data_IF_906029356258
#
_entry.id   IF_906029356258
#
_cell.length_a   1.000
_cell.length_b   1.000
_cell.length_c   1.000
_cell.angle_alpha   90.00
_cell.angle_beta   90.00
_cell.angle_gamma   90.00
#
_symmetry.space_group_name_H-M   'P 1'
#
loop_
_entity.id
_entity.type
_entity.pdbx_description
1 polymer ?
#
# COMPACT_ATOMS: atom_id res chain seq x y z
N UNK A 1 -3.20 17.33 -16.03
CA UNK A 1 -2.99 17.38 -14.84
C UNK A 1 -4.43 16.22 -14.53
N UNK A 2 -4.24 14.63 -13.91
CA UNK A 2 -5.71 14.42 -13.02
C UNK A 2 -5.99 15.16 -12.56
N UNK A 3 -7.27 15.76 -12.51
CA UNK A 3 -8.34 16.00 -11.34
C UNK A 3 -8.55 15.18 -10.26
N UNK A 4 -8.24 15.09 -9.17
CA UNK A 4 -8.21 14.55 -7.86
C UNK A 4 -7.61 13.07 -7.94
N UNK A 5 -8.44 12.71 -6.46
CA UNK A 5 -7.43 11.02 -6.23
C UNK A 5 -7.49 9.85 -6.44
N UNK A 6 -7.36 8.94 -6.91
CA UNK A 6 -7.58 7.48 -7.43
C UNK A 6 -8.97 6.98 -6.61
N UNK A 7 -9.32 6.43 -7.94
CA UNK A 7 -11.12 5.76 -7.66
C UNK A 7 -11.46 4.69 -7.95
N UNK A 8 -12.01 3.63 -8.14
CA UNK A 8 -12.28 2.15 -8.47
C UNK A 8 -12.21 2.41 -9.95
N UNK A 9 -12.85 3.58 -10.80
CA UNK A 9 -12.90 4.17 -11.84
C UNK A 9 -11.41 4.37 -12.36
N UNK A 10 -10.41 4.42 -11.82
CA UNK A 10 -9.10 5.17 -12.41
C UNK A 10 -7.84 4.25 -11.60
N UNK A 11 -8.68 3.28 -11.39
CA UNK A 11 -7.38 2.38 -10.68
C UNK A 11 -7.88 0.17 -10.90
N UNK A 12 -7.23 -0.33 -11.02
CA UNK A 12 -7.48 -1.83 -10.94
C UNK A 12 -7.50 -2.41 -12.66
N UNK A 13 -8.01 -3.01 -12.83
CA UNK A 13 -8.20 -4.31 -13.83
C UNK A 13 -9.32 -3.87 -14.32
N UNK A 14 -9.43 -3.72 -15.71
CA UNK A 14 -11.02 -2.80 -16.18
C UNK A 14 -11.14 -3.49 -17.64
N UNK A 15 -12.36 -3.22 -18.47
CA UNK A 15 -12.94 -4.61 -19.29
C UNK A 15 -13.07 -6.02 -19.39
N UNK A 16 -12.94 -6.41 -20.50
CA UNK A 16 -13.15 -8.08 -20.54
C UNK A 16 -11.58 -9.03 -20.22
N UNK A 17 -11.69 -9.78 -19.54
CA UNK A 17 -10.51 -10.59 -19.29
C UNK A 17 -10.73 -11.74 -19.36
N UNK A 18 -9.64 -12.96 -19.95
CA UNK A 18 -9.65 -14.38 -20.04
C UNK A 18 -8.98 -14.79 -18.75
N UNK A 19 -10.22 -15.87 -18.34
CA UNK A 19 -10.09 -16.35 -16.67
C UNK A 19 -8.75 -17.46 -17.23
N UNK A 20 -7.93 -17.49 -16.06
CA UNK A 20 -6.83 -18.44 -15.71
C UNK A 20 -6.47 -18.79 -14.04
N UNK A 21 -5.96 -19.86 -13.71
CA UNK A 21 -5.19 -19.92 -12.95
C UNK A 21 -4.54 -19.37 -12.23
N UNK A 22 -4.19 -19.23 -10.68
CA UNK A 22 -3.07 -18.80 -10.08
C UNK A 22 -2.16 -19.39 -10.62
N UNK A 23 -0.78 -18.53 -10.56
CA UNK A 23 0.69 -20.03 -10.75
C UNK A 23 1.77 -19.10 -10.52
N UNK A 24 2.76 -19.87 -10.38
CA UNK A 24 4.64 -19.26 -10.20
C UNK A 24 4.73 -18.64 -11.12
N UNK A 25 5.13 -17.71 -11.69
CA UNK A 25 6.01 -17.22 -12.94
C UNK A 25 7.55 -17.15 -12.76
N UNK A 26 8.17 -17.91 -13.48
CA UNK A 26 9.36 -18.05 -13.32
C UNK A 26 10.78 -17.88 -14.68
N UNK A 27 10.26 -17.52 -14.97
CA UNK A 27 10.69 -16.59 -16.52
C UNK A 27 10.63 -15.25 -16.59
N UNK A 28 11.79 -14.69 -16.76
CA UNK A 28 12.14 -13.21 -16.79
C UNK A 28 11.52 -12.25 -17.55
N UNK A 29 11.02 -10.99 -17.61
CA UNK A 29 10.47 -10.42 -18.37
C UNK A 29 9.04 -11.36 -18.93
N UNK A 30 8.44 -11.90 -18.45
CA UNK A 30 7.47 -12.53 -18.45
C UNK A 30 5.81 -11.43 -18.47
N UNK A 31 5.24 -11.54 -19.12
CA UNK A 31 3.85 -10.72 -19.43
C UNK A 31 2.55 -11.40 -19.25
N UNK A 32 2.01 -11.15 -17.96
CA UNK A 32 0.78 -11.00 -17.59
C UNK A 32 -0.25 -10.50 -17.98
N UNK A 33 -0.97 -10.57 -19.31
CA UNK A 33 -2.28 -9.28 -19.73
C UNK A 33 -3.60 -9.90 -20.04
N UNK A 34 -4.23 -8.68 -19.78
CA UNK A 34 -5.65 -8.69 -19.97
C UNK A 34 -6.35 -9.90 -19.33
N UNK A 35 -6.16 -10.74 -18.13
CA UNK A 35 -6.39 -11.84 -17.62
C UNK A 35 -6.96 -11.83 -16.41
N UNK A 36 -8.05 -12.36 -15.82
CA UNK A 36 -8.49 -12.99 -14.56
C UNK A 36 -7.82 -14.05 -13.65
N UNK A 37 -6.98 -13.68 -13.15
CA UNK A 37 -6.46 -14.62 -12.47
C UNK A 37 -7.32 -15.51 -11.03
N UNK A 38 -7.61 -16.73 -10.86
CA UNK A 38 -8.41 -17.55 -9.69
C UNK A 38 -7.44 -17.50 -8.72
N UNK A 39 -6.92 -17.38 -7.68
CA UNK A 39 -5.97 -17.60 -6.92
C UNK A 39 -4.08 -16.80 -7.17
N UNK A 40 -3.80 -17.28 -6.14
CA UNK A 40 -2.11 -16.12 -6.17
C UNK A 40 -1.30 -16.65 -7.06
N UNK A 41 -0.60 -15.10 -7.84
CA UNK A 41 0.51 -15.03 -8.60
C UNK A 41 1.84 -14.85 -7.25
N UNK A 42 2.62 -15.99 -7.50
CA UNK A 42 3.98 -16.24 -7.21
C UNK A 42 5.20 -15.88 -8.50
N UNK A 43 5.94 -14.38 -8.09
CA UNK A 43 6.71 -13.90 -9.18
C UNK A 43 8.00 -14.28 -8.55
N UNK A 44 8.40 -15.01 -8.99
CA UNK A 44 10.04 -15.62 -8.74
C UNK A 44 11.05 -14.61 -9.83
N UNK A 45 10.49 -14.32 -11.02
CA UNK A 45 11.36 -14.18 -12.11
C UNK A 45 11.66 -12.63 -11.98
N UNK A 46 12.66 -11.58 -12.60
CA UNK A 46 12.77 -10.48 -12.40
C UNK A 46 12.21 -9.84 -13.91
N UNK A 47 12.02 -8.38 -13.29
CA UNK A 47 11.36 -8.12 -14.70
C UNK A 47 9.89 -8.01 -15.45
N UNK A 48 9.42 -9.20 -14.69
CA UNK A 48 7.92 -9.51 -14.64
C UNK A 48 6.73 -8.08 -14.63
N UNK A 49 5.85 -8.53 -16.22
CA UNK A 49 4.80 -7.67 -15.79
C UNK A 49 3.45 -8.04 -15.76
N UNK A 50 2.70 -7.59 -14.85
CA UNK A 50 1.44 -7.53 -14.83
C UNK A 50 0.84 -6.13 -15.48
N UNK A 51 0.10 -6.18 -16.83
CA UNK A 51 -0.93 -5.43 -17.36
C UNK A 51 -2.13 -5.27 -17.25
N UNK A 52 -3.06 -5.07 -16.74
CA UNK A 52 -4.54 -5.72 -16.68
C UNK A 52 -4.90 -6.51 -16.34
N UNK A 53 -4.78 -7.00 -14.67
CA UNK A 53 -4.64 -8.41 -14.33
C UNK A 53 -5.79 -7.97 -13.03
N UNK A 54 -7.16 -8.83 -12.98
CA UNK A 54 -7.56 -8.91 -11.51
C UNK A 54 -7.35 -10.37 -11.37
N UNK A 55 -6.70 -9.98 -9.77
CA UNK A 55 -6.73 -11.32 -8.90
C UNK A 55 -7.45 -11.57 -7.99
N UNK A 56 -8.38 -12.99 -8.03
CA UNK A 56 -8.93 -12.60 -6.84
C UNK A 56 -8.69 -14.79 -6.16
N UNK A 57 -8.20 -14.11 -5.35
CA UNK A 57 -7.28 -14.95 -4.57
C UNK A 57 -8.25 -15.39 -2.78
N UNK A 58 -8.47 -16.45 -2.34
CA UNK A 58 -8.54 -17.09 -0.99
C UNK A 58 -6.88 -17.85 -0.20
N UNK A 59 -5.83 -17.48 -1.02
CA UNK A 59 -4.57 -18.18 -0.72
C UNK A 59 -3.83 -16.50 0.26
N UNK A 60 -2.57 -17.30 1.23
CA UNK A 60 -1.98 -15.93 2.00
C UNK A 60 -1.89 -14.51 1.06
N UNK A 61 -1.55 -14.68 -0.07
CA UNK A 61 -1.08 -13.40 -1.04
C UNK A 61 -1.92 -13.17 -2.38
N UNK A 62 -1.92 -12.45 -2.59
CA UNK A 62 -2.85 -12.07 -4.00
C UNK A 62 -1.19 -11.98 -4.84
N UNK A 63 -0.86 -11.03 -4.64
CA UNK A 63 0.66 -11.26 -5.85
C UNK A 63 1.59 -11.12 -4.60
N UNK A 64 2.60 -11.76 -5.04
CA UNK A 64 4.23 -12.60 -4.07
C UNK A 64 5.05 -12.25 -4.79
N UNK A 65 5.92 -11.09 -4.46
CA UNK A 65 6.74 -10.72 -5.69
C UNK A 65 8.13 -11.68 -4.89
N UNK A 66 9.17 -12.28 -5.65
CA UNK A 66 10.77 -12.77 -4.62
C UNK A 66 11.60 -11.80 -6.18
N UNK A 67 11.14 -11.69 -7.31
CA UNK A 67 11.85 -11.42 -8.27
C UNK A 67 12.01 -9.55 -8.35
N UNK A 68 13.21 -9.13 -9.01
CA UNK A 68 13.35 -7.72 -9.18
C UNK A 68 12.61 -7.16 -10.17
N UNK A 69 12.17 -5.98 -9.83
CA UNK A 69 11.78 -4.70 -11.09
C UNK A 69 10.58 -5.12 -11.77
N UNK A 70 9.59 -6.05 -10.67
CA UNK A 70 8.38 -6.74 -11.53
C UNK A 70 7.38 -4.71 -11.74
N UNK A 71 6.50 -4.97 -12.65
CA UNK A 71 6.01 -4.06 -12.92
C UNK A 71 4.77 -4.69 -13.12
N UNK A 72 3.32 -3.39 -11.99
CA UNK A 72 1.92 -4.46 -11.56
C UNK A 72 1.73 -3.19 -12.18
N UNK A 73 0.74 -2.81 -13.34
CA UNK A 73 0.15 -2.07 -13.83
C UNK A 73 -1.58 -2.26 -13.83
N UNK A 74 -2.40 -1.69 -13.72
CA UNK A 74 -3.80 -1.49 -13.96
C UNK A 74 -4.46 -2.76 -13.24
N UNK A 75 -3.97 -3.22 -12.24
CA UNK A 75 -4.09 -4.80 -11.50
C UNK A 75 -5.07 -4.69 -10.03
N UNK A 76 -6.12 -4.93 -10.28
CA UNK A 76 -7.15 -5.22 -9.05
C UNK A 76 -6.81 -6.42 -8.19
N UNK A 77 -6.79 -6.51 -7.04
CA UNK A 77 -6.65 -7.61 -6.18
C UNK A 77 -7.42 -7.81 -5.22
N UNK A 78 -8.41 -8.96 -5.56
CA UNK A 78 -9.38 -8.88 -4.46
C UNK A 78 -8.93 -9.98 -3.40
N UNK A 79 -8.76 -9.73 -2.03
CA UNK A 79 -8.80 -11.30 -1.13
C UNK A 79 -10.07 -11.71 -0.58
N UNK A 80 -9.63 -12.89 -0.05
CA UNK A 80 -10.79 -13.41 0.66
C UNK A 80 -10.23 -12.96 2.11
N UNK A 81 -11.82 -12.41 2.51
CA UNK A 81 -11.28 -12.32 4.32
C UNK A 81 -11.01 -13.14 5.32
N UNK A 82 -9.89 -13.28 5.93
CA UNK A 82 -9.64 -14.40 6.83
C UNK A 82 -7.91 -14.68 6.07
N UNK A 83 -8.29 -15.88 5.59
CA UNK A 83 -7.10 -16.79 4.35
C UNK A 83 -6.03 -14.97 3.57
N UNK A 84 -6.46 -14.06 3.39
CA UNK A 84 -5.87 -13.12 2.52
C UNK A 84 -4.74 -12.85 3.51
N UNK A 85 -4.09 -12.50 3.89
CA UNK A 85 -2.45 -11.95 4.38
C UNK A 85 -2.09 -10.46 3.94
N UNK A 86 -2.25 -10.61 2.36
CA UNK A 86 -1.96 -9.13 2.28
C UNK A 86 -2.14 -8.88 0.52
N UNK A 87 -2.44 -8.38 -0.09
CA UNK A 87 -3.01 -8.14 -1.39
C UNK A 87 -1.38 -8.01 -2.41
N UNK A 88 -0.71 -7.09 -2.29
CA UNK A 88 0.34 -6.96 -2.78
C UNK A 88 1.61 -6.98 -1.99
N UNK A 89 2.34 -8.39 -2.04
CA UNK A 89 3.98 -7.85 -1.17
C UNK A 89 5.21 -8.18 -2.28
N UNK A 90 6.09 -7.49 -1.84
CA UNK A 90 7.44 -7.55 -2.02
C UNK A 90 7.89 -8.62 -0.63
N UNK A 91 8.36 -9.45 -1.10
CA UNK A 91 9.31 -10.97 -0.10
C UNK A 91 10.28 -10.04 -0.02
N UNK A 92 11.58 -10.41 0.97
CA UNK A 92 12.46 -9.68 1.48
C UNK A 92 13.76 -10.33 0.06
N UNK A 93 13.94 -8.87 -0.64
CA UNK A 93 14.97 -8.71 -1.95
C UNK A 93 13.93 -8.50 -3.20
N UNK A 94 12.99 -8.86 -3.21
CA UNK A 94 12.19 -8.44 -4.13
C UNK A 94 11.84 -7.20 -4.11
N UNK A 95 11.42 -6.41 -5.50
CA UNK A 95 11.23 -5.08 -5.42
C UNK A 95 10.13 -5.09 -7.09
N UNK A 96 9.13 -4.18 -6.96
CA UNK A 96 8.27 -3.60 -7.86
C UNK A 96 8.08 -2.38 -7.94
N UNK A 97 7.25 -1.68 -9.37
CA UNK A 97 6.97 -0.75 -9.40
C UNK A 97 5.43 -0.84 -9.65
N UNK A 98 4.41 -0.70 -9.07
CA UNK A 98 2.86 -0.50 -8.88
C UNK A 98 2.58 0.64 -9.06
N UNK A 99 1.56 0.22 -9.98
CA UNK A 99 0.65 1.91 -10.93
C UNK A 99 -0.68 1.79 -11.01
N UNK A 100 -1.05 2.15 -10.38
CA UNK A 100 -2.71 2.48 -10.56
C UNK A 100 -3.38 0.77 -10.17
N UNK A 101 -3.29 0.44 -9.15
CA UNK A 101 -3.89 -0.38 -8.79
C UNK A 101 -4.56 -0.61 -7.35
N UNK A 102 -5.94 -1.72 -7.93
CA UNK A 102 -6.91 -1.68 -6.45
C UNK A 102 -6.67 -2.42 -5.69
N UNK A 103 -6.40 -2.54 -4.74
CA UNK A 103 -6.14 -3.52 -3.66
C UNK A 103 -7.77 -3.45 -2.22
N UNK A 104 -7.70 -4.33 -1.95
CA UNK A 104 -9.31 -4.62 -1.12
C UNK A 104 -9.67 -5.87 -0.56
N UNK A 105 -9.90 -5.87 0.33
CA UNK A 105 -10.86 -7.59 0.83
C UNK A 105 -9.81 -8.36 1.51
N UNK A 106 -8.31 -7.83 1.67
CA UNK A 106 -7.35 -8.37 2.50
C UNK A 106 -6.90 -7.96 3.77
N UNK A 107 -6.20 -8.46 4.66
CA UNK A 107 -5.66 -7.95 5.30
C UNK A 107 -5.32 -6.78 5.81
N UNK A 108 -3.89 -6.98 4.77
CA UNK A 108 -3.07 -6.03 4.92
C UNK A 108 -2.91 -5.69 3.33
N UNK A 109 -2.79 -3.97 2.64
CA UNK A 109 -3.18 -3.74 1.64
C UNK A 109 -1.79 -4.37 0.62
N UNK A 110 -0.81 -3.70 0.79
CA UNK A 110 0.62 -3.48 0.19
C UNK A 110 1.68 -3.18 1.01
N UNK A 111 2.50 -4.61 1.03
CA UNK A 111 3.86 -4.77 1.53
C UNK A 111 4.96 -4.28 0.95
N UNK A 112 5.55 -4.03 1.59
CA UNK A 112 6.45 -3.26 0.22
C UNK A 112 8.38 -3.44 1.55
N UNK A 113 9.23 -3.75 -0.34
CA UNK A 113 10.61 -4.00 0.17
C UNK A 113 11.47 -2.81 -0.64
N UNK A 114 12.39 -3.11 -0.03
CA UNK A 114 13.82 -1.71 -0.87
C UNK A 114 13.49 -1.69 -2.54
N UNK A 115 13.35 -0.36 -2.17
CA UNK A 115 13.25 0.18 -4.13
C UNK A 115 11.70 0.46 -5.09
N UNK A 116 10.83 -0.47 -3.70
CA UNK A 116 9.33 -0.65 -4.27
C UNK A 116 8.63 0.93 -4.33
N UNK A 117 7.94 0.72 -5.58
CA UNK A 117 7.56 2.51 -5.58
C UNK A 117 5.84 1.85 -5.70
N UNK A 118 4.95 2.67 -4.93
CA UNK A 118 3.37 2.51 -5.41
C UNK A 118 2.91 3.75 -5.32
N UNK A 119 2.19 4.00 -6.80
CA UNK A 119 1.54 5.29 -7.30
C UNK A 119 0.44 5.32 -7.81
N UNK A 120 -0.18 6.50 -8.00
CA UNK A 120 -1.91 6.30 -8.26
C UNK A 120 -2.93 5.09 -8.02
N UNK A 121 -2.66 4.80 -7.11
CA UNK A 121 -3.38 3.23 -6.23
C UNK A 121 -4.05 3.72 -5.70
N UNK A 122 -5.38 3.05 -5.30
CA UNK A 122 -6.59 2.43 -4.01
C UNK A 122 -6.06 1.45 -3.30
N UNK A 123 -6.03 1.60 -2.10
CA UNK A 123 -5.93 0.62 -1.66
C UNK A 123 -7.02 0.95 -0.20
N UNK A 124 -8.29 0.44 0.29
CA UNK A 124 -9.12 0.53 0.77
C UNK A 124 -9.93 -1.40 1.58
N UNK A 125 -10.76 -1.06 2.04
CA UNK A 125 -11.86 -2.02 2.90
C UNK A 125 -11.27 -3.27 2.74
N UNK A 126 -9.89 -3.20 3.75
CA UNK A 126 -9.34 -4.47 4.58
C UNK A 126 -9.98 -5.08 5.08
N UNK A 127 -10.13 -6.53 5.37
CA UNK A 127 -10.69 -7.47 6.06
C UNK A 127 -9.75 -8.51 6.20
N UNK A 128 -10.13 -9.01 7.27
CA UNK A 128 -9.19 -10.40 7.69
C UNK A 128 -10.42 -10.83 9.26
N UNK A 129 -9.62 -11.96 10.29
CA UNK A 129 -10.21 -12.30 11.31
C UNK A 129 -9.84 -11.26 12.25
N UNK A 130 -10.45 -11.85 13.52
CA UNK A 130 -11.07 -10.70 15.06
C UNK A 130 -9.53 -10.60 15.36
N UNK A 131 -8.36 -11.31 15.03
CA UNK A 131 -7.24 -11.04 15.25
C UNK A 131 -6.05 -10.46 14.39
N UNK A 132 -6.66 -9.97 13.16
CA UNK A 132 -5.75 -9.86 11.81
C UNK A 132 -5.42 -8.47 12.49
N UNK A 133 -4.22 -7.95 12.11
CA UNK A 133 -3.47 -6.72 12.14
C UNK A 133 -3.88 -6.17 10.83
N UNK A 134 -4.34 -4.88 10.83
CA UNK A 134 -5.10 -4.24 9.40
C UNK A 134 -3.98 -2.90 9.53
N UNK A 135 -3.25 -3.23 8.57
CA UNK A 135 -2.07 -2.00 7.67
C UNK A 135 -2.52 -1.95 5.82
N UNK A 136 -3.04 -0.73 5.79
CA UNK A 136 -3.68 -0.53 4.32
C UNK A 136 -1.88 -0.47 3.23
N UNK A 137 -0.69 0.04 3.87
CA UNK A 137 0.22 0.01 3.56
C UNK A 137 1.45 -0.20 4.06
N UNK A 138 2.59 -1.39 4.08
CA UNK A 138 3.77 -1.41 5.25
C UNK A 138 5.01 -1.13 4.15
N UNK A 139 6.11 -0.55 4.95
CA UNK A 139 7.56 -0.16 4.32
C UNK A 139 7.54 0.49 5.38
N UNK A 140 7.93 -0.81 6.75
CA UNK A 140 7.78 -0.55 8.19
C UNK A 140 9.77 -0.99 8.22
N UNK A 141 10.35 -1.76 7.27
CA UNK A 141 11.55 -1.38 7.02
C UNK A 141 11.83 -1.04 5.76
N UNK A 142 13.10 -1.66 4.84
CA UNK A 142 14.28 -1.14 3.66
C UNK A 142 14.05 0.18 3.30
N UNK A 143 15.01 0.38 2.30
CA UNK A 143 15.15 1.71 1.81
C UNK A 143 14.80 1.75 0.42
N UNK A 144 14.61 3.19 0.54
CA UNK A 144 14.39 3.68 -1.48
C UNK A 144 12.62 3.22 -1.96
N UNK A 145 12.14 2.94 -1.04
CA UNK A 145 10.86 2.96 -1.25
C UNK A 145 9.86 4.31 -1.55
N UNK A 146 9.34 4.56 -2.18
CA UNK A 146 7.90 5.47 -2.31
C UNK A 146 6.88 5.25 -2.74
N UNK A 147 6.06 6.23 -2.31
CA UNK A 147 4.61 6.07 -1.81
C UNK A 147 4.13 6.98 -2.18
N UNK A 148 3.36 7.50 -3.48
CA UNK A 148 2.51 9.06 -4.57
C UNK A 148 1.41 8.62 -5.01
N UNK A 149 0.63 9.89 -4.51
CA UNK A 149 -0.61 9.98 -5.17
C UNK A 149 -1.69 8.75 -5.06
N UNK A 150 -1.20 8.08 -3.82
CA UNK A 150 -2.29 7.10 -3.52
C UNK A 150 -3.66 7.46 -3.06
N UNK A 151 -4.49 6.37 -3.01
CA UNK A 151 -6.12 6.79 -1.96
C UNK A 151 -5.77 5.69 -0.90
N UNK A 152 -5.29 5.74 0.39
CA UNK A 152 -4.93 5.10 1.51
C UNK A 152 -5.97 5.06 2.59
N UNK A 153 -6.89 3.94 2.50
CA UNK A 153 -7.98 4.12 3.92
C UNK A 153 -8.15 2.58 4.43
N UNK A 154 -8.12 3.19 5.63
CA UNK A 154 -8.05 2.07 6.59
C UNK A 154 -9.25 2.17 7.77
N UNK A 155 -10.36 1.23 7.92
CA UNK A 155 -11.30 1.82 8.34
C UNK A 155 -11.60 0.86 9.69
N UNK A 156 -10.24 0.37 10.60
CA UNK A 156 -10.02 0.09 11.34
C UNK A 156 -9.79 0.70 12.12
N UNK A 157 -9.99 0.92 13.62
CA UNK A 157 -9.22 1.75 14.87
C UNK A 157 -7.56 1.15 15.35
N UNK A 158 -7.39 0.11 14.55
CA UNK A 158 -5.87 -0.28 15.02
C UNK A 158 -4.38 -0.16 14.12
N UNK A 159 -3.78 -0.30 14.82
CA UNK A 159 -2.85 -0.52 13.81
C UNK A 159 -2.43 0.82 13.14
N UNK A 160 -2.47 0.84 11.91
CA UNK A 160 -2.15 2.41 10.70
C UNK A 160 -2.64 2.14 9.50
N UNK A 161 -2.87 3.57 8.86
CA UNK A 161 -2.98 3.32 7.64
C UNK A 161 -1.80 3.38 6.73
N UNK A 162 -1.16 3.75 6.91
CA UNK A 162 0.82 3.56 6.29
C UNK A 162 1.40 3.22 7.88
N UNK A 163 2.34 2.18 7.74
CA UNK A 163 3.79 2.17 8.79
C UNK A 163 4.76 2.30 7.79
N UNK A 164 5.61 2.59 8.25
CA UNK A 164 6.66 3.34 7.66
C UNK A 164 8.04 3.12 8.19
N UNK A 165 8.02 2.91 9.53
CA UNK A 165 9.26 2.55 10.31
C UNK A 165 9.46 1.34 11.48
N UNK A 166 10.36 1.07 12.00
CA UNK A 166 10.44 0.20 12.84
C UNK A 166 11.96 -0.12 13.05
N UNK A 167 12.78 0.08 13.69
CA UNK A 167 14.05 -0.29 13.44
C UNK A 167 14.52 -1.79 14.27
N UNK A 168 13.37 -2.17 14.81
CA UNK A 168 13.51 -2.98 15.56
C UNK A 168 13.46 -4.49 14.31
N UNK A 169 13.11 -4.16 13.17
CA UNK A 169 12.81 -5.06 11.94
C UNK A 169 14.33 -4.56 10.85
N UNK A 170 14.55 -3.50 10.92
CA UNK A 170 15.81 -2.73 10.38
C UNK A 170 15.92 -1.73 9.73
N UNK A 171 16.64 -1.34 9.21
CA UNK A 171 16.94 0.34 8.63
C UNK A 171 15.37 0.99 8.14
N UNK A 172 15.11 1.83 7.79
CA UNK A 172 14.00 1.80 6.69
C UNK A 172 13.77 3.78 6.36
N UNK A 173 14.00 3.82 5.28
CA UNK A 173 13.98 5.33 4.67
C UNK A 173 13.24 5.46 3.25
N UNK A 174 12.58 6.64 3.13
CA UNK A 174 11.67 6.56 2.18
C UNK A 174 11.06 7.39 1.42
N UNK A 175 9.90 7.83 0.89
CA UNK A 175 9.35 8.97 0.26
C UNK A 175 7.59 8.36 0.51
N UNK A 176 7.05 9.30 1.19
CA UNK A 176 5.60 9.53 1.22
C UNK A 176 5.03 10.74 0.76
N UNK A 177 4.80 10.65 -0.27
CA UNK A 177 4.25 12.22 -0.62
C UNK A 177 2.86 12.32 -1.54
N UNK A 178 2.30 13.14 -1.45
CA UNK A 178 0.92 13.91 -1.83
C UNK A 178 -0.07 12.95 -1.66
N UNK A 179 -0.58 11.63 -0.89
CA UNK A 179 -1.24 10.85 -0.74
C UNK A 179 -2.49 11.41 0.03
N UNK A 180 -3.43 10.12 -0.36
CA UNK A 180 -4.96 11.01 0.43
C UNK A 180 -4.92 9.93 1.53
N UNK A 181 -4.82 10.15 2.84
CA UNK A 181 -4.76 8.84 3.90
C UNK A 181 -6.02 9.26 4.57
N UNK A 182 -6.56 8.18 5.28
CA UNK A 182 -7.57 8.23 5.99
C UNK A 182 -7.65 6.51 6.95
N UNK A 183 -7.70 6.48 8.20
CA UNK A 183 -8.12 6.28 9.27
C UNK A 183 -6.69 5.12 9.47
N UNK A 184 -7.15 4.09 10.05
CA UNK A 184 -6.01 3.25 11.43
C UNK A 184 -6.24 3.46 12.80
N UNK A 185 -5.50 3.17 13.39
CA UNK A 185 -5.30 2.99 15.12
C UNK A 185 -4.65 4.88 14.60
N UNK A 186 -3.72 5.02 13.80
CA UNK A 186 -2.58 6.08 13.34
C UNK A 186 -2.97 6.06 11.92
N UNK A 187 -2.72 7.00 11.61
CA UNK A 187 -2.96 7.07 9.44
C UNK A 187 -1.73 7.12 9.82
N UNK A 188 -0.40 7.46 10.64
CA UNK A 188 1.10 6.98 9.98
C UNK A 188 1.16 6.48 11.33
N UNK A 189 2.39 4.94 11.22
CA UNK A 189 2.86 4.62 12.27
C UNK A 189 4.52 4.65 12.45
N UNK A 190 4.99 5.65 12.72
CA UNK A 190 6.59 5.61 12.29
C UNK A 190 7.20 4.65 13.08
N UNK A 191 7.08 3.80 13.98
CA UNK A 191 7.75 3.22 15.38
C UNK A 191 8.62 3.54 16.02
N UNK A 192 8.79 3.30 17.04
CA UNK A 192 10.02 3.70 18.05
C UNK A 192 11.19 3.88 17.39
N UNK A 193 12.02 4.51 17.58
CA UNK A 193 13.67 4.42 17.50
C UNK A 193 13.78 4.57 15.80
N UNK A 194 12.89 5.24 15.28
CA UNK A 194 13.33 6.07 13.79
C UNK A 194 14.68 6.64 13.49
N UNK A 195 15.32 5.49 12.35
CA UNK A 195 16.55 6.25 11.84
C UNK A 195 16.12 7.47 11.03
N UNK A 196 16.94 8.57 10.43
CA UNK A 196 16.75 9.50 9.26
C UNK A 196 16.61 8.90 8.19
N UNK A 197 15.59 9.75 7.18
CA UNK A 197 15.71 9.41 5.68
C UNK A 197 14.11 9.10 5.26
N UNK A 198 13.14 8.91 6.55
CA UNK A 198 11.89 8.91 5.93
C UNK A 198 11.55 10.31 6.10
N UNK A 199 10.58 10.79 4.72
CA UNK A 199 9.83 11.90 4.55
C UNK A 199 8.39 11.57 4.63
N UNK A 200 7.66 12.11 4.70
CA UNK A 200 6.01 12.72 4.89
C UNK A 200 5.65 14.21 4.37
N UNK A 201 5.70 13.87 3.11
CA UNK A 201 5.61 15.36 2.62
C UNK A 201 3.92 15.75 1.91
N UNK A 202 3.85 16.21 2.01
CA UNK A 202 2.13 17.45 0.76
C UNK A 202 1.01 16.18 1.31
N UNK A 203 1.07 15.35 1.97
CA UNK A 203 -0.17 14.01 2.02
C UNK A 203 -1.50 14.93 2.81
N UNK A 204 -2.87 14.46 2.22
CA UNK A 204 -3.72 14.70 2.53
C UNK A 204 -4.62 14.32 3.22
N UNK A 205 -4.49 14.10 4.99
CA UNK A 205 -4.95 13.62 6.37
C UNK A 205 -6.42 13.70 6.49
N UNK A 206 -7.65 12.65 5.83
CA UNK A 206 -8.97 12.89 5.73
C UNK A 206 -9.32 12.35 6.93
N UNK A 207 -10.27 13.02 7.89
CA UNK A 207 -11.63 12.53 8.51
C UNK A 207 -12.48 11.60 8.47
N UNK A 208 -12.11 11.21 6.66
CA UNK A 208 -13.26 9.83 6.31
C UNK A 208 -13.44 9.05 7.09
N UNK A 209 -12.98 8.55 7.96
CA UNK A 209 -13.13 7.42 9.06
C UNK A 209 -13.55 7.39 10.60
N UNK A 210 -12.28 8.53 10.98
CA UNK A 210 -12.04 9.45 12.24
C UNK A 210 -11.74 10.42 12.30
N UNK A 211 -12.46 11.04 13.26
CA UNK A 211 -12.52 12.63 13.81
C UNK A 211 -11.29 13.24 13.20
N UNK A 212 -10.22 12.25 13.60
CA UNK A 212 -8.75 12.48 13.88
C UNK A 212 -7.36 11.89 12.81
N UNK A 213 -8.23 11.46 11.52
CA UNK A 213 -7.36 11.03 10.41
C UNK A 213 -6.84 9.92 11.13
N UNK A 214 -7.56 8.82 11.84
CA UNK A 214 -6.89 7.99 12.93
C UNK A 214 -7.82 7.84 13.94
N UNK A 215 -8.18 6.83 14.58
CA UNK A 215 -8.24 6.48 15.64
C UNK A 215 -7.84 7.32 16.97
N UNK A 216 -6.43 6.75 17.15
CA UNK A 216 -5.91 7.85 17.90
C UNK A 216 -5.10 9.53 17.51
N UNK A 217 -5.31 9.13 16.34
CA UNK A 217 -4.25 10.62 16.26
C UNK A 217 -3.64 10.30 14.41
N UNK A 218 -3.53 11.35 14.18
CA UNK A 218 -2.77 11.76 12.27
C UNK A 218 -1.29 11.00 12.67
N UNK A 219 -0.80 10.46 13.60
CA UNK A 219 0.59 9.88 13.71
C UNK A 219 1.45 9.61 14.83
N UNK A 220 1.68 8.18 15.15
CA UNK A 220 2.70 7.76 16.72
C UNK A 220 4.01 7.64 15.91
N UNK A 221 4.93 7.67 17.32
CA UNK A 221 6.64 7.68 16.96
C UNK A 221 6.97 8.32 15.96
N UNK A 222 7.29 9.17 15.59
CA UNK A 222 7.52 9.88 14.88
C UNK A 222 8.90 10.70 15.41
N UNK A 223 9.87 9.98 14.99
CA UNK A 223 11.32 10.84 15.50
C UNK A 223 11.91 12.06 14.48
N UNK A 224 11.81 13.09 15.09
CA UNK A 224 11.95 14.21 14.00
C UNK A 224 13.24 14.27 13.60
N UNK A 225 14.54 13.67 14.13
CA UNK A 225 15.81 14.15 13.71
C UNK A 225 16.36 13.14 12.63
N UNK A 226 16.58 14.03 11.95
CA UNK A 226 16.87 12.99 10.31
C UNK A 226 15.28 12.94 9.42
N UNK A 227 14.21 13.17 10.20
CA UNK A 227 13.41 12.48 8.59
C UNK A 227 12.25 14.10 8.43
N UNK A 228 11.58 14.05 7.94
CA UNK A 228 10.89 15.46 6.98
C UNK A 228 10.06 15.41 7.16
N UNK A 229 9.02 15.69 8.02
CA UNK A 229 7.58 16.16 7.91
C UNK A 229 7.15 17.58 7.44
N UNK A 230 6.19 17.77 6.09
CA UNK A 230 6.20 19.55 5.70
C UNK A 230 5.04 19.54 4.74
N UNK A 231 4.51 20.11 4.92
CA UNK A 231 3.01 20.56 3.47
C UNK A 231 1.96 19.55 3.55
N UNK A 232 1.99 18.66 4.83
CA UNK A 232 0.71 17.76 5.54
C UNK A 232 -0.15 19.19 5.91
N UNK A 233 -1.56 18.40 5.13
CA UNK A 233 -3.00 18.86 5.73
C UNK A 233 -3.94 18.22 5.93
N UNK A 234 -4.99 18.88 6.70
CA UNK A 234 -5.94 18.00 7.22
C UNK A 234 -7.22 17.93 5.99
N UNK A 235 -8.21 17.03 5.86
CA UNK A 235 -8.95 17.19 4.72
C UNK A 235 -10.32 16.63 5.57
N UNK A 236 -11.14 17.59 5.54
CA UNK A 236 -12.35 17.36 6.63
C UNK A 236 -12.65 17.54 7.92
N UNK A 237 -13.95 17.63 8.26
CA UNK A 237 -14.24 18.01 9.97
C UNK A 237 -13.51 19.35 10.45
N UNK A 238 -13.14 19.90 11.31
CA UNK A 238 -12.94 21.54 12.22
C UNK A 238 -11.55 22.03 11.59
N UNK A 239 -10.91 21.39 11.26
CA UNK A 239 -9.42 21.15 10.80
C UNK A 239 -8.85 21.14 9.44
N UNK A 240 -9.72 21.18 8.63
CA UNK A 240 -10.16 21.44 6.85
C UNK A 240 -9.35 22.36 6.53
N UNK A 241 -8.05 21.99 5.87
CA UNK A 241 -7.36 22.83 5.06
C UNK A 241 -6.05 23.37 6.12
N UNK A 242 -6.22 23.32 6.89
CA UNK A 242 -4.77 23.25 8.19
C UNK A 242 -4.00 22.48 8.05
N UNK A 243 -2.61 22.81 8.75
CA UNK A 243 -1.66 21.67 8.89
C UNK A 243 -1.47 20.96 9.54
N UNK A 244 -1.62 19.76 8.97
CA UNK A 244 -1.31 18.29 10.31
C UNK A 244 0.74 18.63 11.02
N UNK A 245 0.40 18.32 12.26
CA UNK A 245 1.63 18.20 12.62
C UNK A 245 2.14 16.79 12.97
N UNK A 246 3.12 16.46 12.69
CA UNK A 246 3.50 15.65 14.00
C UNK A 246 3.70 14.81 15.36
#
# INVERSE_FOLDING_TARGET
MRKGWPTKETSGAHGTLRSIQGRTITRDGAVLRNVRVNGQLTIMADDVVLDNVYVKTSSAYGVLVYGHRAKVRDTTIEGTPGPTLAGLVAYEGGSFVARRIHVFRTEDGVRMASNCILTDSLIHGLRGSPESHFDAVTADGYTGWRILRNRILNHHSQTAAVWVGDPRYRDSAGLLKNNFIAGGGYSIYGGPGQRAGIRVIDNTFSTKHFPRSGYWGPVAYWESSGNTWSGNVWRGGRRDGSRVRP
#
